data_IF_280717331611
#
_entry.id   IF_280717331611
#
_cell.length_a   1.000
_cell.length_b   1.000
_cell.length_c   1.000
_cell.angle_alpha   90.00
_cell.angle_beta   90.00
_cell.angle_gamma   90.00
#
_symmetry.space_group_name_H-M   'P 1'
#
loop_
_entity.id
_entity.type
_entity.pdbx_description
1 polymer ?
#
# COMPACT_ATOMS: atom_id res chain seq x y z
N UNK A 1 -7.95 -13.50 21.82
CA UNK A 1 -7.17 -13.32 20.76
C UNK A 1 -7.63 -14.05 19.67
N UNK A 2 -7.80 -14.25 18.78
CA UNK A 2 -7.88 -14.56 17.38
C UNK A 2 -7.14 -15.77 16.99
N UNK A 3 -7.59 -16.59 15.94
CA UNK A 3 -6.80 -17.77 16.31
C UNK A 3 -6.28 -17.97 14.59
N UNK A 4 -6.85 -16.97 13.27
CA UNK A 4 -6.18 -16.52 12.37
C UNK A 4 -6.16 -15.26 11.83
N UNK A 5 -5.71 -15.12 11.05
CA UNK A 5 -5.00 -13.92 10.29
C UNK A 5 -6.51 -12.99 10.14
N UNK A 6 -7.02 -12.14 9.73
CA UNK A 6 -8.24 -10.93 8.86
C UNK A 6 -8.35 -11.23 7.41
N UNK A 7 -8.99 -12.35 6.76
CA UNK A 7 -9.08 -12.75 5.18
C UNK A 7 -9.41 -11.58 4.51
N UNK A 8 -9.30 -11.34 3.30
CA UNK A 8 -9.84 -10.06 2.48
C UNK A 8 -11.07 -10.16 3.09
N UNK A 9 -12.03 -11.19 2.49
CA UNK A 9 -13.12 -11.04 2.95
C UNK A 9 -14.22 -10.79 3.96
N UNK A 10 -13.02 -10.89 5.02
CA UNK A 10 -14.03 -10.64 6.34
C UNK A 10 -13.90 -8.77 6.57
N UNK A 11 -12.39 -8.67 5.84
CA UNK A 11 -11.89 -7.03 5.87
C UNK A 11 -12.58 -6.84 4.83
N UNK A 12 -13.15 -6.64 3.50
CA UNK A 12 -14.70 -6.67 2.98
C UNK A 12 -15.58 -6.16 3.59
N UNK A 13 -16.12 -7.05 4.21
CA UNK A 13 -17.57 -6.87 4.86
C UNK A 13 -17.18 -5.67 5.65
N UNK A 14 -16.15 -5.97 6.59
CA UNK A 14 -15.95 -4.88 7.33
C UNK A 14 -16.07 -3.73 6.91
N UNK A 15 -15.22 -3.09 5.71
CA UNK A 15 -15.51 -1.91 4.84
C UNK A 15 -16.57 -1.70 4.32
N UNK A 16 -17.62 -2.62 3.81
CA UNK A 16 -18.78 -2.14 3.12
C UNK A 16 -20.09 -1.53 4.74
N UNK A 17 -19.71 -2.59 5.57
CA UNK A 17 -20.42 -2.32 6.75
C UNK A 17 -20.34 -1.00 7.80
N UNK A 18 -18.81 -0.58 7.48
CA UNK A 18 -18.59 0.75 8.23
C UNK A 18 -18.73 2.11 7.74
N UNK A 19 -18.04 2.08 6.06
CA UNK A 19 -17.77 2.82 5.32
C UNK A 19 -16.25 3.12 5.43
N UNK A 20 -15.82 2.48 5.96
CA UNK A 20 -13.85 2.96 6.45
C UNK A 20 -13.04 2.80 4.75
N UNK A 21 -12.91 4.14 4.97
CA UNK A 21 -11.35 4.47 3.92
C UNK A 21 -10.39 3.79 4.61
N UNK A 22 -9.19 2.95 3.98
CA UNK A 22 -7.87 2.94 4.30
C UNK A 22 -6.98 3.64 4.66
N UNK A 23 -5.87 3.76 4.97
CA UNK A 23 -4.80 4.60 5.29
C UNK A 23 -3.95 4.79 3.83
N UNK A 24 -4.07 3.45 2.69
CA UNK A 24 -3.64 3.86 1.40
C UNK A 24 -4.49 4.62 0.65
N UNK A 25 -5.75 4.60 0.72
CA UNK A 25 -6.68 5.10 0.12
C UNK A 25 -6.50 7.12 0.77
N UNK A 26 -5.98 7.26 1.81
CA UNK A 26 -6.32 9.00 2.19
C UNK A 26 -4.77 9.46 1.92
N UNK A 27 -4.81 10.65 1.68
CA UNK A 27 -3.75 11.45 1.45
C UNK A 27 -2.66 11.44 2.83
N UNK A 28 -1.51 11.11 2.54
CA UNK A 28 -0.33 11.36 3.51
C UNK A 28 -0.44 12.65 4.61
N UNK A 29 -0.52 12.84 5.34
CA UNK A 29 -0.25 13.76 5.94
C UNK A 29 1.29 14.10 6.57
N UNK A 30 1.83 14.58 6.06
CA UNK A 30 3.41 15.58 5.94
C UNK A 30 3.32 15.24 7.71
N UNK A 31 2.73 15.92 8.57
CA UNK A 31 2.66 16.60 9.88
C UNK A 31 2.71 15.11 10.84
N UNK A 32 2.02 14.42 10.35
CA UNK A 32 1.83 12.96 11.34
C UNK A 32 3.42 11.80 10.78
N UNK A 33 3.27 11.98 8.91
CA UNK A 33 4.67 11.26 8.53
C UNK A 33 6.22 11.53 9.33
N UNK A 34 5.88 13.07 9.68
CA UNK A 34 7.63 13.40 9.76
C UNK A 34 8.08 12.81 11.22
N UNK A 35 6.68 12.33 12.03
CA UNK A 35 6.97 11.87 13.50
C UNK A 35 7.93 10.75 13.42
N UNK A 36 7.40 10.16 12.22
CA UNK A 36 7.95 8.67 11.69
C UNK A 36 9.56 8.35 11.11
N UNK A 37 9.79 9.71 10.87
CA UNK A 37 11.29 10.25 10.36
C UNK A 37 11.98 10.36 11.14
N UNK A 38 13.61 10.61 10.38
CA UNK A 38 14.55 10.76 11.31
C UNK A 38 14.68 12.47 11.36
N UNK A 39 14.99 13.16 12.85
CA UNK A 39 15.17 14.62 12.48
C UNK A 39 15.45 15.04 11.42
N UNK A 40 15.29 16.44 10.95
CA UNK A 40 15.84 16.66 9.80
C UNK A 40 15.54 16.26 8.30
N UNK A 41 14.37 15.20 8.10
CA UNK A 41 14.18 14.92 6.80
C UNK A 41 13.26 15.71 5.78
N UNK A 42 13.54 16.41 4.81
CA UNK A 42 12.64 17.27 4.09
C UNK A 42 11.80 17.16 3.77
N UNK A 43 10.79 17.71 3.75
CA UNK A 43 9.28 17.85 3.02
C UNK A 43 9.20 17.17 1.68
N UNK A 44 8.64 16.33 1.38
CA UNK A 44 9.20 16.06 -0.18
C UNK A 44 7.77 16.96 -0.62
N UNK A 45 7.82 16.92 -1.98
CA UNK A 45 7.59 17.67 -2.94
C UNK A 45 5.45 16.93 -2.63
N UNK A 46 4.24 18.13 -2.90
CA UNK A 46 3.24 17.75 -2.46
C UNK A 46 2.64 16.69 -3.93
N UNK A 47 3.38 17.30 -5.16
CA UNK A 47 2.59 16.24 -6.00
C UNK A 47 3.06 14.58 -6.09
N UNK A 48 4.17 14.31 -4.74
CA UNK A 48 4.47 12.97 -4.63
C UNK A 48 3.58 12.66 -3.20
N UNK A 49 2.89 13.20 -2.61
CA UNK A 49 2.12 12.74 -1.18
C UNK A 49 1.02 12.79 -1.56
N UNK A 50 0.50 11.53 -2.51
CA UNK A 50 -0.73 10.96 -3.30
C UNK A 50 -0.88 9.75 -2.28
N UNK A 51 -2.37 9.62 -2.01
CA UNK A 51 -3.02 8.04 -1.67
C UNK A 51 -1.87 7.09 -2.59
N UNK A 52 -2.01 5.91 -1.86
CA UNK A 52 -1.39 4.82 -2.84
C UNK A 52 -0.49 3.83 -1.61
N UNK A 53 -0.42 2.75 -2.38
CA UNK A 53 0.31 1.54 -1.46
C UNK A 53 1.74 1.08 -2.22
N UNK A 54 2.36 0.12 -2.14
CA UNK A 54 3.23 -0.41 -2.42
C UNK A 54 2.69 -1.58 -3.14
N UNK A 55 2.84 -1.78 -4.50
CA UNK A 55 2.47 -3.00 -4.84
C UNK A 55 3.94 -3.77 -5.43
N UNK A 56 3.49 -5.01 -5.34
CA UNK A 56 4.89 -6.09 -5.93
C UNK A 56 3.77 -6.45 -7.43
N UNK A 57 5.36 -6.10 -8.29
CA UNK A 57 5.04 -6.23 -9.58
C UNK A 57 6.14 -7.21 -9.67
N UNK A 58 5.48 -8.52 -10.49
CA UNK A 58 6.36 -9.97 -10.92
C UNK A 58 7.20 -9.27 -11.90
N UNK A 59 8.54 -9.92 -11.36
CA UNK A 59 9.30 -9.90 -12.98
C UNK A 59 9.73 -11.40 -13.40
N UNK A 60 9.80 -10.91 -15.19
CA UNK A 60 9.55 -11.90 -16.10
C UNK A 60 11.32 -12.92 -15.70
N UNK A 61 12.37 -12.02 -14.43
CA UNK A 61 13.61 -12.94 -14.48
C UNK A 61 14.32 -12.58 -13.44
N UNK A 62 14.98 -13.05 -12.89
CA UNK A 62 15.89 -13.23 -11.82
C UNK A 62 17.00 -11.54 -11.65
N UNK A 63 16.17 -10.71 -10.25
CA UNK A 63 16.46 -9.84 -10.51
C UNK A 63 17.63 -9.76 -8.90
N UNK A 64 18.44 -8.58 -8.86
CA UNK A 64 18.94 -8.65 -7.31
C UNK A 64 18.24 -8.48 -6.34
N UNK A 65 18.37 -9.35 -5.65
CA UNK A 65 17.60 -9.16 -4.25
C UNK A 65 17.65 -7.99 -3.17
N UNK A 66 19.17 -7.24 -3.41
CA UNK A 66 18.96 -6.02 -2.56
C UNK A 66 18.29 -4.55 -3.15
N UNK A 67 18.06 -4.43 -4.34
CA UNK A 67 17.33 -3.58 -5.22
C UNK A 67 15.46 -3.69 -4.75
N UNK A 68 15.09 -3.48 -4.10
CA UNK A 68 13.56 -3.74 -3.70
C UNK A 68 12.90 -2.92 -4.68
N UNK A 69 13.13 -1.99 -5.64
CA UNK A 69 12.86 -1.43 -6.37
C UNK A 69 12.61 -1.67 -7.96
N UNK A 70 12.98 -2.65 -8.03
CA UNK A 70 13.07 -3.97 -8.87
C UNK A 70 11.68 -5.45 -9.28
N UNK A 71 10.50 -4.95 -8.25
CA UNK A 71 9.63 -5.83 -8.25
C UNK A 71 8.76 -4.79 -7.17
N UNK A 72 8.75 -4.16 -6.27
CA UNK A 72 8.04 -3.15 -5.62
C UNK A 72 7.67 -1.82 -6.68
N UNK A 73 6.83 -1.26 -6.98
CA UNK A 73 6.45 0.09 -7.13
C UNK A 73 5.08 0.76 -6.58
N UNK A 74 5.38 2.22 -6.50
CA UNK A 74 4.75 3.05 -5.73
C UNK A 74 3.68 3.88 -6.76
N UNK A 75 2.49 3.17 -7.55
CA UNK A 75 1.86 3.89 -8.30
C UNK A 75 1.25 5.16 -7.54
N UNK A 76 1.52 6.38 -8.26
CA UNK A 76 0.61 7.45 -8.41
C UNK A 76 -0.71 6.77 -8.28
N UNK A 77 -1.84 7.42 -7.44
CA UNK A 77 -3.25 7.01 -7.90
C UNK A 77 -3.75 6.26 -7.02
N UNK A 78 -3.03 4.88 -6.13
CA UNK A 78 -3.75 3.78 -5.39
C UNK A 78 -4.58 2.90 -6.47
N UNK A 79 -3.91 2.20 -6.21
CA UNK A 79 -4.93 0.55 -6.33
C UNK A 79 -5.79 0.14 -5.07
N UNK A 80 -7.04 0.71 -5.59
CA UNK A 80 -7.86 0.80 -4.50
C UNK A 80 -7.70 -0.87 -4.50
N UNK A 81 -8.81 -1.17 -3.30
CA UNK A 81 -8.37 -2.79 -2.45
C UNK A 81 -9.52 -3.76 -3.78
N UNK A 82 -9.59 -3.62 -4.71
CA UNK A 82 -10.10 -3.88 -5.89
C UNK A 82 -9.00 -4.42 -7.39
N UNK A 83 -8.19 -5.07 -7.12
CA UNK A 83 -7.68 -5.68 -8.20
C UNK A 83 -8.49 -7.00 -8.95
N UNK A 84 -9.76 -6.70 -9.31
CA UNK A 84 -10.34 -8.10 -9.37
C UNK A 84 -9.52 -9.23 -10.97
N UNK A 85 -9.01 -9.75 -9.83
CA UNK A 85 -8.93 -10.85 -10.96
C UNK A 85 -7.39 -11.79 -10.76
N UNK A 86 -6.20 -11.52 -9.91
CA UNK A 86 -5.59 -12.00 -9.88
C UNK A 86 -5.69 -13.69 -8.39
N UNK A 87 -6.62 -13.83 -9.41
CA UNK A 87 -6.37 -15.58 -8.98
C UNK A 87 -4.85 -16.42 -9.28
N UNK A 88 -3.84 -16.32 -8.88
CA UNK A 88 -2.72 -17.01 -8.52
C UNK A 88 -3.03 -18.33 -8.29
N UNK A 89 -3.64 -19.08 -9.92
CA UNK A 89 -3.33 -20.37 -9.93
C UNK A 89 -2.36 -20.31 -10.61
N UNK A 90 -1.41 -20.84 -10.04
CA UNK A 90 -0.72 -22.08 -9.65
C UNK A 90 0.41 -22.73 -8.79
#
# INVERSE_FOLDING_TARGET
MDIHDVTNEEFAKFVEASGYVTSAERKPDWEELKKQLPPGTPKPDDSVLVPGSLVFTPTARAVPLDDLSAWWSFPANGYGLYAPGVNHKK
#
